data_IF_424039698568
#
_entry.id   IF_424039698568
#
_cell.length_a   1.000
_cell.length_b   1.000
_cell.length_c   1.000
_cell.angle_alpha   90.00
_cell.angle_beta   90.00
_cell.angle_gamma   90.00
#
_symmetry.space_group_name_H-M   'P 1'
#
loop_
_entity.id
_entity.type
_entity.pdbx_description
1 polymer ?
#
# COMPACT_ATOMS: atom_id res chain seq x y z
N UNK A 1 -12.85 -4.74 -15.22
CA UNK A 1 -11.97 -5.65 -14.41
C UNK A 1 -10.58 -5.47 -15.38
N UNK A 2 -9.87 -5.61 -14.45
CA UNK A 2 -8.21 -5.25 -14.90
C UNK A 2 -7.49 -6.39 -14.28
N UNK A 3 -6.59 -7.20 -15.03
CA UNK A 3 -5.58 -7.50 -14.30
C UNK A 3 -4.71 -7.17 -13.91
N UNK A 4 -3.89 -7.66 -12.62
CA UNK A 4 -3.24 -7.24 -11.71
C UNK A 4 -2.22 -8.43 -11.42
N UNK A 5 -1.12 -8.10 -10.83
CA UNK A 5 -0.06 -8.94 -9.95
C UNK A 5 0.18 -8.64 -8.75
N UNK A 6 -0.43 -9.42 -7.76
CA UNK A 6 0.36 -8.97 -6.24
C UNK A 6 1.54 -9.49 -5.88
N UNK A 7 2.64 -8.42 -6.02
CA UNK A 7 4.02 -8.55 -6.33
C UNK A 7 4.72 -8.82 -4.52
N UNK A 8 3.90 -8.33 -3.57
CA UNK A 8 4.36 -8.28 -2.13
C UNK A 8 3.18 -8.05 -1.54
N UNK A 9 2.85 -8.80 -0.17
CA UNK A 9 2.27 -8.66 1.16
C UNK A 9 3.27 -8.32 2.30
N UNK A 10 2.78 -8.06 3.05
CA UNK A 10 3.22 -7.05 4.29
C UNK A 10 2.28 -7.30 5.12
N UNK A 11 2.64 -7.61 5.96
CA UNK A 11 1.97 -7.96 7.72
C UNK A 11 3.15 -7.17 8.47
N UNK A 12 3.02 -6.08 9.57
CA UNK A 12 4.27 -5.33 10.43
C UNK A 12 3.48 -4.97 11.76
N UNK A 13 3.97 -6.04 12.44
CA UNK A 13 3.38 -6.32 13.81
C UNK A 13 3.57 -4.94 14.51
N UNK A 14 4.56 -3.96 14.59
CA UNK A 14 4.39 -3.12 15.09
C UNK A 14 5.40 -1.44 13.71
N UNK A 15 5.45 -0.49 14.78
CA UNK A 15 5.44 0.76 13.88
C UNK A 15 7.31 0.84 14.25
N UNK A 16 7.67 0.00 12.76
CA UNK A 16 9.13 -0.11 12.48
C UNK A 16 9.83 1.37 12.25
N UNK A 17 8.94 2.27 11.65
CA UNK A 17 9.07 3.77 10.98
C UNK A 17 8.50 4.47 12.40
N UNK A 18 9.56 4.92 13.57
CA UNK A 18 9.10 5.14 14.56
C UNK A 18 10.14 6.22 14.78
N UNK A 19 10.10 7.48 15.39
CA UNK A 19 11.41 8.60 15.69
C UNK A 19 11.98 9.07 14.72
N UNK A 20 13.25 8.95 14.80
CA UNK A 20 14.00 10.29 13.28
C UNK A 20 14.74 8.79 12.32
N UNK A 21 14.47 9.35 11.14
CA UNK A 21 14.92 8.62 10.00
C UNK A 21 16.46 8.06 9.90
N UNK A 22 17.15 8.99 10.48
CA UNK A 22 18.73 8.74 10.75
C UNK A 22 19.35 7.84 11.69
N UNK A 23 17.89 7.03 12.26
CA UNK A 23 18.52 6.21 13.60
C UNK A 23 18.10 4.70 13.02
N UNK A 24 17.63 4.78 12.09
CA UNK A 24 17.17 3.33 11.27
C UNK A 24 15.86 2.71 11.38
N UNK A 25 15.11 2.13 11.18
CA UNK A 25 14.14 1.74 11.04
C UNK A 25 13.95 0.36 12.24
N UNK A 26 13.45 0.80 13.30
CA UNK A 26 13.30 -0.82 14.50
C UNK A 26 13.22 -2.01 13.94
N UNK A 27 14.16 -3.19 14.36
CA UNK A 27 13.62 -4.24 13.65
C UNK A 27 12.64 -4.83 14.08
N UNK A 28 12.08 -5.65 12.73
CA UNK A 28 10.63 -6.57 13.37
C UNK A 28 10.41 -7.90 14.09
N UNK A 29 10.20 -7.73 14.52
CA UNK A 29 10.42 -8.94 15.61
C UNK A 29 9.98 -10.54 14.66
N UNK A 30 9.59 -9.99 13.89
CA UNK A 30 9.30 -11.37 12.90
C UNK A 30 9.57 -10.96 11.20
N UNK A 31 9.86 -11.90 10.34
CA UNK A 31 10.07 -11.62 8.97
C UNK A 31 8.63 -10.81 8.47
N UNK A 32 8.45 -9.57 8.09
CA UNK A 32 7.22 -8.92 7.48
C UNK A 32 6.95 -9.69 6.01
N UNK A 33 7.08 -10.00 5.38
CA UNK A 33 6.72 -10.59 4.15
C UNK A 33 5.82 -11.74 4.61
N UNK A 34 4.69 -11.93 3.77
CA UNK A 34 3.86 -12.80 3.39
C UNK A 34 3.74 -13.54 2.50
N UNK A 35 3.20 -14.96 2.06
CA UNK A 35 2.57 -14.94 0.72
C UNK A 35 1.41 -15.48 0.65
N UNK A 36 0.49 -15.00 1.90
CA UNK A 36 -0.62 -14.60 2.18
C UNK A 36 -1.38 -13.71 3.26
N UNK A 37 -2.32 -13.13 3.04
CA UNK A 37 -3.11 -12.01 4.31
C UNK A 37 -4.44 -12.59 4.49
N UNK A 38 -4.84 -12.06 5.95
CA UNK A 38 -6.38 -12.65 6.45
C UNK A 38 -6.87 -11.16 6.31
N UNK A 39 -7.83 -10.51 5.65
CA UNK A 39 -8.47 -9.15 5.37
C UNK A 39 -9.84 -9.48 6.48
N UNK A 40 -9.79 -8.53 7.63
CA UNK A 40 -11.70 -8.63 8.41
C UNK A 40 -12.04 -7.32 8.02
N UNK A 41 -12.87 -7.34 7.65
CA UNK A 41 -14.21 -5.88 7.75
C UNK A 41 -14.14 -5.24 8.05
N UNK A 42 -13.93 -3.79 8.25
CA UNK A 42 -13.67 -2.80 9.24
C UNK A 42 -12.63 -2.79 10.33
N UNK A 43 -11.51 -3.65 10.44
CA UNK A 43 -10.49 -4.02 11.17
C UNK A 43 -9.63 -4.10 10.43
N UNK A 44 -9.03 -4.24 9.05
CA UNK A 44 -7.69 -3.87 8.32
C UNK A 44 -7.60 -5.83 8.46
N UNK A 45 -6.01 -5.99 8.09
CA UNK A 45 -5.23 -6.96 7.97
C UNK A 45 -4.69 -7.65 9.42
N UNK A 46 -5.17 -9.13 9.71
CA UNK A 46 -4.66 -9.78 11.09
C UNK A 46 -3.53 -9.76 11.17
N UNK A 47 -2.97 -9.11 12.50
CA UNK A 47 -1.74 -8.97 12.64
C UNK A 47 -0.89 -8.10 12.50
N UNK A 48 -1.77 -6.90 11.55
CA UNK A 48 -0.79 -5.78 11.51
C UNK A 48 -1.32 -4.88 12.58
N UNK A 49 0.13 -3.63 13.06
CA UNK A 49 -0.11 -2.66 13.51
C UNK A 49 -1.29 -1.99 13.80
N UNK A 50 -2.11 -1.80 12.83
CA UNK A 50 -3.12 -0.90 12.18
C UNK A 50 -4.66 -1.62 12.65
N UNK A 51 -4.27 -3.06 12.85
CA UNK A 51 -5.64 -4.05 12.97
C UNK A 51 -6.40 -4.16 13.93
N UNK A 52 -7.80 -4.21 13.73
CA UNK A 52 -9.10 -3.76 14.90
C UNK A 52 -8.80 -2.14 15.78
N UNK A 53 -7.43 -0.89 15.36
CA UNK A 53 -7.30 0.36 15.67
C UNK A 53 -8.26 1.10 15.27
N UNK A 54 -8.94 1.75 15.96
CA UNK A 54 -10.37 2.76 15.58
C UNK A 54 -9.67 4.14 15.20
N UNK A 55 -8.55 4.36 15.46
CA UNK A 55 -7.82 5.91 15.55
C UNK A 55 -7.49 5.43 13.66
N UNK A 56 -7.19 4.21 13.31
CA UNK A 56 -6.72 3.85 11.64
C UNK A 56 -7.82 3.10 10.75
N UNK A 57 -9.30 3.52 11.25
CA UNK A 57 -10.49 2.51 10.46
C UNK A 57 -9.84 2.92 9.14
N UNK A 58 -9.74 4.29 8.93
CA UNK A 58 -9.78 5.33 7.17
C UNK A 58 -8.39 4.76 6.64
N UNK A 59 -7.47 3.69 7.41
CA UNK A 59 -6.16 3.85 6.85
C UNK A 59 -5.55 2.15 6.87
N UNK A 60 -6.48 1.22 7.53
CA UNK A 60 -6.58 -0.19 8.05
C UNK A 60 -6.03 -0.94 7.15
N UNK A 61 -5.97 -0.79 6.00
CA UNK A 61 -4.84 -1.34 4.86
C UNK A 61 -4.41 -0.12 3.95
N UNK A 62 -2.59 -0.47 3.53
CA UNK A 62 -2.08 0.17 2.24
C UNK A 62 -1.81 -0.35 1.20
N UNK A 63 -2.52 0.43 0.19
CA UNK A 63 -1.93 -0.28 -1.19
C UNK A 63 -0.45 0.56 -2.02
N UNK A 64 0.01 0.10 -2.83
CA UNK A 64 0.75 0.76 -3.31
C UNK A 64 1.13 0.10 -4.76
N UNK A 65 0.94 0.70 -5.78
CA UNK A 65 2.01 0.39 -7.49
C UNK A 65 3.21 0.50 -7.50
N UNK A 66 3.56 -1.11 -7.55
CA UNK A 66 5.11 -1.57 -8.27
C UNK A 66 5.60 -0.81 -9.04
N UNK A 67 5.09 -0.38 -10.30
CA UNK A 67 5.89 0.40 -11.12
C UNK A 67 6.03 1.97 -10.70
N UNK A 68 5.37 2.22 -9.54
CA UNK A 68 6.15 3.61 -9.04
C UNK A 68 7.56 3.24 -8.16
N UNK A 69 7.46 2.27 -7.79
CA UNK A 69 8.87 2.03 -7.50
C UNK A 69 9.94 1.57 -8.63
N UNK A 70 9.21 0.91 -9.46
CA UNK A 70 10.24 1.28 -11.21
C UNK A 70 10.25 2.65 -11.20
N UNK A 71 9.82 3.42 -10.97
CA UNK A 71 9.98 4.74 -11.46
C UNK A 71 10.95 5.76 -10.62
N UNK A 72 10.88 5.19 -9.49
CA UNK A 72 11.97 5.20 -8.52
C UNK A 72 13.53 5.40 -8.78
N UNK A 73 13.75 3.98 -9.26
CA UNK A 73 14.51 3.29 -9.72
C UNK A 73 15.67 4.08 -10.86
N UNK A 74 14.66 4.53 -11.92
CA UNK A 74 14.84 5.08 -13.07
C UNK A 74 14.97 6.47 -13.01
N UNK A 75 14.26 7.37 -12.54
CA UNK A 75 14.73 8.85 -11.74
C UNK A 75 16.04 8.68 -10.63
N UNK A 76 16.78 8.35 -10.09
CA UNK A 76 17.33 8.19 -9.27
C UNK A 76 18.64 7.22 -9.91
N UNK A 77 18.64 6.77 -11.21
CA UNK A 77 20.18 5.64 -11.35
C UNK A 77 20.11 4.87 -10.51
N UNK A 78 19.42 4.15 -9.70
CA UNK A 78 19.88 2.95 -9.30
C UNK A 78 20.02 1.69 -10.08
N UNK A 79 21.02 1.12 -9.61
CA UNK A 79 21.78 0.07 -10.11
C UNK A 79 21.00 -1.51 -10.36
N UNK A 80 19.82 -1.20 -9.69
CA UNK A 80 18.83 -2.61 -9.51
C UNK A 80 17.24 -1.93 -9.31
N UNK A 81 16.48 -2.95 -9.03
CA UNK A 81 14.60 -3.21 -8.54
C UNK A 81 14.72 -3.15 -7.31
N UNK A 82 13.82 -2.08 -6.49
CA UNK A 82 13.89 -2.03 -5.29
C UNK A 82 12.98 -2.76 -4.61
N UNK A 83 13.21 -3.24 -3.57
CA UNK A 83 12.12 -4.51 -2.83
C UNK A 83 10.71 -4.15 -2.62
N UNK A 84 9.96 -4.41 -3.09
CA UNK A 84 8.20 -3.67 -2.38
C UNK A 84 7.98 -3.45 -1.15
N UNK A 85 9.10 -4.55 -0.16
CA UNK A 85 8.87 -5.33 0.90
C UNK A 85 8.69 -4.00 1.88
N UNK A 86 10.06 -2.70 1.46
CA UNK A 86 10.54 -1.80 2.08
C UNK A 86 9.98 -0.68 2.32
N UNK A 87 9.24 -0.40 1.67
CA UNK A 87 7.65 0.94 1.38
C UNK A 87 6.66 0.40 2.74
N UNK A 88 6.74 -0.29 3.59
CA UNK A 88 5.96 -0.84 3.87
C UNK A 88 4.56 -0.20 4.17
N UNK A 89 3.86 -1.10 2.38
CA UNK A 89 2.67 -0.88 2.23
C UNK A 89 2.10 -2.63 2.32
N UNK A 90 1.41 -2.48 2.88
CA UNK A 90 0.41 -3.81 3.32
C UNK A 90 0.09 -4.47 1.71
N UNK A 91 0.51 -3.84 0.83
CA UNK A 91 -0.35 -4.74 -0.83
C UNK A 91 0.39 -3.84 -1.33
N UNK A 92 1.70 -4.52 -2.64
CA UNK A 92 2.29 -3.70 -3.71
C UNK A 92 1.63 -4.69 -4.87
N UNK A 93 1.05 -4.08 -6.04
CA UNK A 93 0.12 -3.84 -6.99
C UNK A 93 0.80 -3.77 -8.29
N UNK A 94 0.90 -4.39 -9.30
CA UNK A 94 1.33 -4.54 -10.48
C UNK A 94 0.45 -4.48 -11.63
N UNK A 95 0.88 -3.57 -12.72
CA UNK A 95 -0.19 -3.46 -13.70
C UNK A 95 -1.65 -2.60 -13.30
N UNK A 96 -1.74 -2.17 -12.21
CA UNK A 96 -2.78 -0.84 -11.85
C UNK A 96 -2.23 0.48 -10.87
N UNK A 97 -2.28 2.10 -11.73
CA UNK A 97 -2.59 2.48 -10.97
C UNK A 97 -3.10 3.09 -9.77
N UNK A 98 -2.48 2.12 -8.19
CA UNK A 98 -3.72 2.91 -7.40
C UNK A 98 -3.76 4.14 -6.74
N UNK A 99 -2.71 5.13 -6.99
CA UNK A 99 -3.14 6.56 -6.85
C UNK A 99 -4.31 7.46 -7.21
N UNK A 100 -4.83 6.60 -8.17
CA UNK A 100 -5.69 7.08 -9.12
C UNK A 100 -7.15 7.15 -8.19
N UNK A 101 -7.43 6.10 -7.20
CA UNK A 101 -8.66 5.75 -6.21
C UNK A 101 -8.48 6.48 -5.45
N UNK A 102 -7.66 7.36 -4.63
CA UNK A 102 -7.59 8.18 -3.86
C UNK A 102 -8.77 9.30 -3.85
N UNK A 103 -9.03 9.76 -2.62
CA UNK A 103 -9.68 10.93 -2.86
C UNK A 103 -8.73 12.27 -3.57
N UNK A 104 -9.05 13.43 -3.98
CA UNK A 104 -8.61 14.45 -4.48
C UNK A 104 -9.25 15.57 -4.51
N UNK A 105 -8.68 16.47 -4.74
CA UNK A 105 -9.22 17.70 -5.02
C UNK A 105 -9.40 17.39 -6.84
N UNK A 106 -10.71 18.24 -7.27
CA UNK A 106 -10.70 18.79 -8.57
C UNK A 106 -10.01 19.97 -8.93
N UNK A 107 -10.22 20.35 -10.79
CA UNK A 107 -9.87 21.95 -11.27
C UNK A 107 -10.07 22.92 -10.52
N UNK A 108 -11.41 22.45 -9.62
CA UNK A 108 -12.16 23.25 -9.23
C UNK A 108 -12.19 23.74 -7.70
N UNK A 109 -11.11 22.99 -7.41
CA UNK A 109 -10.91 22.57 -5.66
C UNK A 109 -12.09 21.66 -4.82
N UNK A 110 -12.78 21.20 -5.60
CA UNK A 110 -13.96 20.14 -5.31
C UNK A 110 -13.38 19.02 -4.90
N UNK A 111 -13.86 18.32 -3.46
CA UNK A 111 -13.20 17.58 -2.89
C UNK A 111 -13.69 16.16 -3.75
N UNK A 112 -12.82 15.42 -4.20
CA UNK A 112 -13.36 14.10 -4.75
C UNK A 112 -13.10 12.98 -3.67
N UNK A 113 -14.30 12.13 -3.21
CA UNK A 113 -13.78 11.08 -2.82
C UNK A 113 -13.34 9.91 -3.56
N UNK A 114 -12.65 8.99 -2.35
CA UNK A 114 -11.80 8.03 -2.73
C UNK A 114 -13.01 6.69 -3.56
N UNK A 115 -12.41 6.14 -4.93
CA UNK A 115 -12.82 5.18 -5.23
C UNK A 115 -13.40 3.97 -4.16
N UNK A 116 -14.85 2.85 -4.36
CA UNK A 116 -14.29 1.83 -4.16
C UNK A 116 -13.78 0.68 -4.81
N UNK A 117 -12.63 -0.19 -4.70
CA UNK A 117 -12.63 -1.43 -5.77
C UNK A 117 -12.53 -2.88 -4.81
N UNK A 118 -12.95 -3.50 -6.07
CA UNK A 118 -12.10 -5.14 -5.56
C UNK A 118 -11.05 -5.88 -5.50
N UNK A 119 -10.81 -6.74 -4.79
CA UNK A 119 -9.20 -7.31 -5.48
C UNK A 119 -9.53 -8.86 -4.97
N UNK A 120 -9.12 -9.63 -6.13
CA UNK A 120 -9.71 -11.28 -6.08
C UNK A 120 -7.91 -11.89 -6.28
N UNK A 121 -7.60 -12.95 -5.93
CA UNK A 121 -6.51 -13.67 -6.24
C UNK A 121 -6.62 -14.78 -6.24
N UNK A 122 -8.23 -15.26 -6.38
CA UNK A 122 -8.46 -16.89 -6.53
C UNK A 122 -9.47 -17.54 -4.97
N UNK A 123 -9.61 -16.31 -4.48
CA UNK A 123 -10.45 -16.73 -3.14
C UNK A 123 -11.56 -15.89 -2.88
N UNK A 124 -11.85 -15.36 -4.22
CA UNK A 124 -13.25 -14.35 -4.25
C UNK A 124 -12.63 -12.79 -3.57
N UNK A 125 -13.74 -11.91 -4.09
CA UNK A 125 -12.98 -10.94 -4.03
C UNK A 125 -12.99 -10.03 -2.70
N UNK A 126 -12.03 -9.37 -2.40
CA UNK A 126 -12.06 -8.55 -0.88
C UNK A 126 -12.21 -7.30 -1.79
N UNK A 127 -13.47 -6.09 -1.19
CA UNK A 127 -13.78 -4.80 -1.22
C UNK A 127 -13.65 -3.60 -0.37
N UNK A 128 -12.56 -2.93 -0.86
CA UNK A 128 -12.46 -2.04 -0.29
C UNK A 128 -12.57 -0.74 -0.45
N UNK A 129 -12.69 0.43 0.55
CA UNK A 129 -12.92 1.58 0.15
C UNK A 129 -11.82 2.59 0.23
N UNK A 130 -10.85 3.22 -0.52
CA UNK A 130 -9.90 4.02 -1.17
C UNK A 130 -10.77 5.46 -0.27
N UNK A 131 -9.43 5.79 0.74
CA UNK A 131 -9.36 6.92 1.76
C UNK A 131 -8.68 7.92 1.18
N UNK A 132 -7.50 8.24 1.43
CA UNK A 132 -6.30 9.67 1.10
C UNK A 132 -4.82 8.73 0.70
N UNK A 133 -4.15 9.21 -0.45
CA UNK A 133 -2.67 9.24 -0.75
C UNK A 133 -2.00 8.82 0.62
N UNK A 134 -1.13 7.68 0.53
CA UNK A 134 0.15 7.50 1.35
C UNK A 134 1.02 7.71 0.57
N UNK A 135 0.75 9.35 1.13
CA UNK A 135 2.22 10.05 0.88
C UNK A 135 3.57 9.60 1.54
N UNK A 136 4.60 9.97 0.59
CA UNK A 136 5.85 9.31 1.40
C UNK A 136 6.29 10.30 2.26
N UNK A 137 7.05 9.52 3.19
CA UNK A 137 8.37 10.50 4.50
C UNK A 137 9.31 10.36 4.38
N UNK A 138 9.96 11.13 5.07
CA UNK A 138 11.72 10.74 4.94
C UNK A 138 11.87 9.68 5.46
N UNK A 139 11.32 8.40 5.89
CA UNK A 139 11.78 6.83 5.72
C UNK A 139 11.89 6.13 4.30
N UNK A 140 11.61 7.01 3.56
CA UNK A 140 11.61 6.45 2.01
C UNK A 140 13.24 6.83 1.59
N UNK A 141 13.47 7.91 1.98
CA UNK A 141 15.20 7.97 1.73
C UNK A 141 16.23 7.04 2.59
N UNK A 142 15.62 6.55 3.60
CA UNK A 142 16.60 5.79 4.36
C UNK A 142 16.39 4.41 3.92
N UNK A 143 14.87 3.80 3.30
CA UNK A 143 14.50 2.48 3.15
C UNK A 143 15.15 1.82 2.16
N UNK A 144 14.62 2.98 1.12
CA UNK A 144 14.67 2.66 -0.49
C UNK A 144 16.23 3.48 -1.26
N UNK A 145 16.52 4.53 -1.03
CA UNK A 145 17.33 5.21 -1.33
C UNK A 145 17.36 6.85 -1.39
N UNK A 146 18.42 7.45 -0.69
CA UNK A 146 18.12 9.11 -1.13
C UNK A 146 17.54 9.62 -2.10
N UNK A 147 16.60 10.78 -2.17
CA UNK A 147 15.50 10.99 -2.88
C UNK A 147 14.33 10.41 -3.17
N UNK A 148 14.59 9.09 -2.44
CA UNK A 148 13.18 8.42 -2.95
C UNK A 148 11.67 9.27 -2.42
N UNK A 149 11.63 9.61 -1.12
CA UNK A 149 10.48 10.48 -0.61
C UNK A 149 10.05 11.27 -2.01
N UNK A 150 10.76 12.02 -2.75
CA UNK A 150 10.80 13.14 -3.30
C UNK A 150 9.81 12.13 -4.56
N UNK A 151 10.70 11.24 -5.60
CA UNK A 151 10.49 10.60 -6.29
C UNK A 151 9.01 10.01 -6.26
N UNK A 152 8.94 9.77 -4.90
CA UNK A 152 7.07 8.98 -4.78
C UNK A 152 6.05 10.12 -4.70
N UNK A 153 6.67 10.78 -4.75
CA UNK A 153 6.03 12.45 -4.50
C UNK A 153 4.53 12.02 -5.36
N UNK A 154 3.45 11.50 -4.72
CA UNK A 154 1.91 11.49 -5.65
C UNK A 154 1.76 10.41 -6.15
N UNK A 155 2.99 9.13 -5.60
CA UNK A 155 2.83 7.72 -6.07
C UNK A 155 2.96 7.41 -4.95
N UNK A 156 2.56 7.79 -3.81
CA UNK A 156 3.09 6.59 -2.55
C UNK A 156 2.11 5.61 -2.04
N UNK A 157 1.77 5.24 -2.98
CA UNK A 157 -0.07 4.39 -2.78
C UNK A 157 -1.07 4.82 -1.95
N UNK A 158 -2.41 4.36 -1.78
CA UNK A 158 -3.36 4.83 -0.97
C UNK A 158 -3.40 3.75 0.42
N UNK A 159 -3.95 4.93 0.74
CA UNK A 159 -4.85 4.13 2.40
C UNK A 159 -6.10 3.46 1.93
N UNK A 160 -6.39 2.83 2.90
CA UNK A 160 -8.04 1.70 2.84
C UNK A 160 -8.57 1.30 3.49
N UNK A 161 -9.98 1.87 3.69
CA UNK A 161 -10.57 0.61 4.85
C UNK A 161 -10.98 -1.15 3.76
N UNK A 162 -10.95 -1.84 4.48
CA UNK A 162 -11.78 -3.35 4.00
C UNK A 162 -13.23 -3.33 4.21
N UNK A 163 -13.66 -3.19 2.92
CA UNK A 163 -15.80 -3.36 3.73
C UNK A 163 -16.25 -5.06 3.85
N UNK A 164 -15.38 -5.56 2.83
CA UNK A 164 -15.51 -7.42 3.11
C UNK A 164 -14.42 -7.77 3.88
N UNK A 165 -14.62 -9.30 4.28
CA UNK A 165 -13.30 -10.12 4.97
C UNK A 165 -13.19 -11.02 3.77
N UNK A 166 -11.52 -11.47 3.62
CA UNK A 166 -11.08 -12.73 2.84
C UNK A 166 -9.93 -12.97 3.31
N UNK A 167 -9.34 -13.06 2.31
CA UNK A 167 -7.61 -13.82 1.94
C UNK A 167 -6.92 -13.26 0.49
N UNK A 168 -5.87 -12.43 0.73
CA UNK A 168 -5.57 -12.52 -0.74
C UNK A 168 -3.70 -13.16 -0.62
N UNK A 169 -3.41 -13.76 -1.86
CA UNK A 169 -2.52 -14.08 -1.75
C UNK A 169 -1.37 -13.45 -3.44
N UNK A 170 0.27 -14.15 -2.93
CA UNK A 170 0.60 -13.52 -4.04
C UNK A 170 0.53 -13.74 -5.60
N UNK A 171 0.59 -12.83 -6.02
CA UNK A 171 0.15 -13.62 -7.73
C UNK A 171 -0.45 -12.62 -8.49
N UNK A 172 -0.88 -13.62 -9.61
CA UNK A 172 -2.27 -12.98 -10.63
C UNK A 172 -3.80 -12.58 -9.19
N UNK A 173 -3.59 -11.55 -9.72
CA UNK A 173 -5.06 -11.03 -9.28
C UNK A 173 -6.04 -10.10 -10.63
N UNK A 174 -8.02 -9.57 -9.79
CA UNK A 174 -8.51 -9.20 -11.00
C UNK A 174 -8.81 -8.04 -9.89
N UNK A 175 -8.60 -6.80 -10.29
CA UNK A 175 -8.95 -5.81 -9.64
C UNK A 175 -10.47 -5.22 -10.54
N UNK A 176 -11.50 -4.52 -9.65
CA UNK A 176 -12.20 -3.92 -10.48
C UNK A 176 -12.93 -2.79 -9.77
N UNK A 177 -13.18 -1.73 -10.47
CA UNK A 177 -13.48 -0.44 -9.72
C UNK A 177 -14.67 -0.42 -10.28
N UNK A 178 -15.94 -0.60 -9.36
CA UNK A 178 -17.35 -0.58 -9.72
C UNK A 178 -17.93 1.35 -10.37
N UNK A 179 -18.50 0.82 -11.05
CA UNK A 179 -19.15 2.16 -12.11
C UNK A 179 -19.49 3.14 -10.93
#
# INVERSE_FOLDING_TARGET
MTRVEIVALVVSRQHAFEGRPADGPRPDPEPAARSEIEVRAGLGIVGDRYYAQTIHKNAAVTLIDAAALDEVVRVLGLPGRLDPHLARRNIALRGFPIDELAAHRDAQGRRIDGRRFTLDSGQGPVTFQAHRPANPCAWMDEVLAPGAMKALRGHGGIRATPLTSGVLRLGPADLTVPD
#
